data_IF_096436921953
#
_entry.id   IF_096436921953
#
_cell.length_a   1.000
_cell.length_b   1.000
_cell.length_c   1.000
_cell.angle_alpha   90.00
_cell.angle_beta   90.00
_cell.angle_gamma   90.00
#
_symmetry.space_group_name_H-M   'P 1'
#
loop_
_entity.id
_entity.type
_entity.pdbx_description
1 polymer ?
#
# COMPACT_ATOMS: atom_id res chain seq x y z
N UNK A 1 12.92 -39.74 24.42
CA UNK A 1 13.78 -38.89 23.13
C UNK A 1 12.73 -37.70 22.58
N UNK A 2 13.47 -36.55 22.80
CA UNK A 2 12.94 -34.81 22.86
C UNK A 2 13.20 -35.00 20.78
N UNK A 3 12.61 -35.29 20.01
CA UNK A 3 12.83 -34.77 18.74
C UNK A 3 13.09 -33.42 18.88
N UNK A 4 14.38 -33.05 18.12
CA UNK A 4 14.43 -31.79 17.59
C UNK A 4 13.97 -31.43 16.31
N UNK A 5 12.71 -31.16 16.51
CA UNK A 5 12.00 -30.59 15.31
C UNK A 5 13.16 -29.50 14.78
N UNK A 6 13.44 -29.80 13.56
CA UNK A 6 14.43 -28.86 13.20
C UNK A 6 13.22 -27.50 12.91
N UNK A 7 13.69 -26.49 13.76
CA UNK A 7 13.11 -25.19 13.73
C UNK A 7 12.91 -24.63 11.76
N UNK A 8 11.88 -24.44 11.35
CA UNK A 8 12.35 -23.85 10.18
C UNK A 8 12.88 -22.32 10.04
N UNK A 9 14.07 -22.39 9.53
CA UNK A 9 14.71 -20.62 9.27
C UNK A 9 13.70 -20.04 8.51
N UNK A 10 14.25 -18.52 8.23
CA UNK A 10 13.45 -17.73 7.36
C UNK A 10 13.42 -18.14 6.04
N UNK A 11 14.87 -18.55 5.50
CA UNK A 11 15.23 -18.90 4.00
C UNK A 11 14.12 -20.02 3.71
N UNK A 12 13.92 -20.96 4.44
CA UNK A 12 12.77 -22.41 4.12
C UNK A 12 11.69 -21.55 4.08
N UNK A 13 11.05 -20.64 5.29
CA UNK A 13 9.91 -20.35 5.46
C UNK A 13 9.44 -19.76 4.12
N UNK A 14 10.71 -19.08 3.64
CA UNK A 14 9.74 -18.18 2.38
C UNK A 14 9.66 -19.21 1.04
N UNK A 15 10.64 -20.10 1.04
CA UNK A 15 10.62 -21.21 0.12
C UNK A 15 9.66 -22.01 -0.02
N UNK A 16 9.06 -22.28 1.08
CA UNK A 16 7.60 -22.95 1.59
C UNK A 16 6.33 -21.75 1.06
N UNK A 17 6.51 -20.86 1.12
CA UNK A 17 5.35 -19.72 0.61
C UNK A 17 5.48 -19.37 -0.81
N UNK A 18 6.71 -19.69 -1.01
CA UNK A 18 6.47 -19.39 -2.30
C UNK A 18 6.13 -20.41 -3.43
N UNK A 19 5.92 -21.55 -2.86
CA UNK A 19 4.90 -22.57 -3.33
C UNK A 19 3.64 -22.32 -4.06
N UNK A 20 3.11 -21.65 -2.73
CA UNK A 20 1.79 -21.36 -3.23
C UNK A 20 1.55 -20.21 -4.50
N UNK A 21 0.09 -20.10 -4.73
CA UNK A 21 -0.47 -19.85 -5.82
C UNK A 21 -0.15 -17.74 -5.32
N UNK A 22 0.54 -17.07 -6.04
CA UNK A 22 1.00 -16.03 -6.07
C UNK A 22 0.26 -14.92 -7.44
N UNK A 23 -0.79 -14.39 -6.69
CA UNK A 23 -1.45 -13.69 -8.13
C UNK A 23 -0.89 -12.73 -7.97
N UNK A 24 0.05 -12.34 -7.03
CA UNK A 24 0.64 -10.68 -7.38
C UNK A 24 2.00 -11.15 -8.35
N UNK A 25 2.55 -12.27 -8.59
CA UNK A 25 3.18 -12.95 -9.73
C UNK A 25 3.23 -13.32 -11.08
N UNK A 26 1.74 -13.54 -11.11
CA UNK A 26 0.97 -14.19 -12.18
C UNK A 26 0.88 -13.38 -13.04
N UNK A 27 1.06 -13.96 -14.49
CA UNK A 27 0.79 -12.92 -15.67
C UNK A 27 -1.22 -13.49 -16.16
N UNK A 28 -1.80 -14.47 -15.69
CA UNK A 28 -3.05 -14.88 -15.57
C UNK A 28 -3.71 -13.81 -14.31
N UNK A 29 -3.74 -12.89 -13.75
CA UNK A 29 -4.08 -12.47 -12.29
C UNK A 29 -5.92 -12.47 -12.55
N UNK A 30 -6.58 -12.09 -13.41
CA UNK A 30 -8.07 -11.95 -14.00
C UNK A 30 -8.47 -13.39 -14.16
N UNK A 31 -8.00 -14.52 -14.14
CA UNK A 31 -8.19 -16.07 -13.85
C UNK A 31 -8.52 -16.42 -12.80
N UNK A 32 -7.80 -15.94 -11.89
CA UNK A 32 -7.35 -16.45 -10.67
C UNK A 32 -8.47 -16.05 -9.90
N UNK A 33 -8.91 -14.86 -9.93
CA UNK A 33 -9.73 -13.47 -8.92
C UNK A 33 -10.80 -14.80 -9.28
N UNK A 34 -11.52 -15.42 -10.19
CA UNK A 34 -12.80 -16.50 -9.88
C UNK A 34 -12.57 -17.40 -8.68
N UNK A 35 -11.57 -17.34 -7.87
CA UNK A 35 -11.19 -18.73 -7.01
C UNK A 35 -10.89 -17.86 -5.66
N UNK A 36 -11.31 -16.31 -5.71
CA UNK A 36 -11.62 -15.67 -4.69
C UNK A 36 -12.62 -16.11 -3.66
N UNK A 37 -12.30 -16.32 -1.76
CA UNK A 37 -13.93 -16.86 -2.09
C UNK A 37 -13.31 -16.66 -0.26
N UNK A 38 -14.25 -16.55 0.90
CA UNK A 38 -13.65 -16.25 1.94
C UNK A 38 -13.92 -17.25 3.17
N UNK A 39 -13.86 -18.20 2.50
CA UNK A 39 -14.32 -20.07 3.28
C UNK A 39 -13.23 -20.41 3.26
N UNK A 40 -12.51 -20.38 2.24
CA UNK A 40 -10.88 -20.81 2.67
C UNK A 40 -9.81 -20.34 3.65
N UNK A 41 -9.87 -18.55 3.65
CA UNK A 41 -9.33 -18.64 4.76
C UNK A 41 -9.92 -18.14 6.14
N UNK A 42 -11.62 -18.24 6.16
CA UNK A 42 -12.62 -18.27 7.21
C UNK A 42 -11.95 -19.92 8.03
N UNK A 43 -12.26 -20.98 7.22
CA UNK A 43 -11.48 -22.30 7.63
C UNK A 43 -10.17 -22.48 8.31
N UNK A 44 -8.96 -21.95 7.56
CA UNK A 44 -7.82 -21.74 7.97
C UNK A 44 -7.78 -20.58 9.07
N UNK A 45 -8.21 -19.79 9.66
CA UNK A 45 -8.52 -19.16 10.59
C UNK A 45 -9.08 -19.62 11.47
N UNK A 46 -10.22 -20.75 11.38
CA UNK A 46 -10.84 -21.44 12.43
C UNK A 46 -9.83 -22.50 13.17
N UNK A 47 -9.07 -23.15 12.03
CA UNK A 47 -8.06 -24.08 12.76
C UNK A 47 -7.01 -23.27 13.53
N UNK A 48 -6.83 -22.18 13.35
CA UNK A 48 -5.97 -21.30 14.20
C UNK A 48 -6.47 -20.57 15.39
N UNK A 49 -7.68 -20.97 15.77
CA UNK A 49 -8.44 -20.33 16.76
C UNK A 49 -8.79 -19.18 16.95
N UNK A 50 -9.44 -18.29 15.69
CA UNK A 50 -10.13 -17.43 15.04
C UNK A 50 -9.32 -16.03 15.51
N UNK A 51 -7.88 -15.90 15.49
CA UNK A 51 -6.72 -15.04 16.23
C UNK A 51 -7.62 -13.65 15.62
N UNK A 52 -8.16 -13.96 14.44
CA UNK A 52 -9.00 -12.43 13.93
C UNK A 52 -9.62 -11.46 14.58
N UNK A 53 -10.56 -12.61 15.43
CA UNK A 53 -11.73 -12.28 16.13
C UNK A 53 -11.04 -11.53 17.69
N UNK A 54 -10.23 -11.67 17.81
CA UNK A 54 -9.33 -11.21 19.67
C UNK A 54 -8.77 -9.90 19.05
N UNK A 55 -9.03 -9.28 17.63
CA UNK A 55 -8.67 -7.96 16.97
C UNK A 55 -9.17 -6.35 17.06
N UNK A 56 -8.86 -5.73 17.53
CA UNK A 56 -9.93 -4.31 17.40
C UNK A 56 -9.00 -3.93 15.81
N UNK A 57 -9.93 -3.93 14.87
CA UNK A 57 -9.19 -3.89 13.09
C UNK A 57 -9.84 -2.74 12.79
N UNK A 58 -9.01 -1.70 12.14
CA UNK A 58 -9.19 -0.66 11.38
C UNK A 58 -8.76 -1.17 10.32
N UNK A 59 -9.99 -1.76 9.06
CA UNK A 59 -9.86 -2.37 7.49
C UNK A 59 -9.71 -1.06 6.72
N UNK A 60 -8.94 -0.96 5.83
CA UNK A 60 -8.42 0.00 4.75
C UNK A 60 -8.33 -0.39 3.18
N UNK A 61 -9.30 0.39 2.48
CA UNK A 61 -9.54 -0.52 1.08
C UNK A 61 -9.64 0.86 0.07
N UNK A 62 -9.36 0.73 -1.04
CA UNK A 62 -9.00 1.73 -1.88
C UNK A 62 -8.33 1.33 -3.34
N UNK A 63 -8.17 2.06 -4.03
CA UNK A 63 -7.86 1.84 -5.72
C UNK A 63 -5.79 2.27 -4.91
N UNK A 64 -5.83 3.53 -4.61
CA UNK A 64 -4.67 4.26 -4.18
C UNK A 64 -4.46 5.03 -2.52
N UNK A 65 -3.53 5.05 -2.07
CA UNK A 65 -3.34 4.87 -1.11
C UNK A 65 -3.81 4.92 -0.09
N UNK A 66 -3.79 3.10 -0.12
CA UNK A 66 -4.31 2.34 0.86
C UNK A 66 -3.26 2.36 1.89
N UNK A 67 -2.02 1.75 1.63
CA UNK A 67 -0.87 1.50 2.62
C UNK A 67 -0.60 3.17 3.40
N UNK A 68 -0.34 4.09 2.51
CA UNK A 68 0.24 5.71 3.12
C UNK A 68 -1.14 5.28 4.70
N UNK A 69 -2.62 5.43 3.76
CA UNK A 69 -3.37 5.69 4.92
C UNK A 69 -3.17 4.99 6.26
N UNK A 70 -3.23 3.64 6.18
CA UNK A 70 -2.89 2.38 7.05
C UNK A 70 -1.59 2.96 7.65
N UNK A 71 -0.74 3.36 7.36
CA UNK A 71 0.56 3.81 8.17
C UNK A 71 0.77 5.38 8.72
N UNK A 72 -0.51 5.57 8.24
CA UNK A 72 -0.32 7.07 9.17
C UNK A 72 -1.34 6.77 10.04
N UNK A 73 -2.56 6.09 9.81
CA UNK A 73 -3.10 5.11 11.43
C UNK A 73 -2.23 5.05 11.98
N UNK A 74 -1.74 3.81 11.61
CA UNK A 74 -0.61 3.15 12.84
C UNK A 74 0.37 3.60 13.57
N UNK A 75 0.86 5.19 12.88
CA UNK A 75 1.76 5.74 13.22
C UNK A 75 1.30 6.52 14.68
N UNK A 76 -0.14 7.28 14.06
CA UNK A 76 -0.91 7.96 15.16
C UNK A 76 -0.97 7.31 16.37
N UNK A 77 -1.51 6.03 16.09
CA UNK A 77 -1.79 5.05 17.40
C UNK A 77 -0.64 4.31 18.14
N UNK A 78 0.22 4.14 17.58
CA UNK A 78 1.78 3.77 17.75
C UNK A 78 2.28 5.50 18.72
N UNK A 79 1.90 6.58 18.52
CA UNK A 79 2.39 7.55 19.15
C UNK A 79 1.20 7.99 20.08
N UNK A 80 -0.22 7.20 20.56
CA UNK A 80 -0.61 7.25 21.58
C UNK A 80 -0.46 6.19 22.60
N UNK A 81 0.58 5.65 22.40
CA UNK A 81 0.93 4.46 23.32
C UNK A 81 -0.10 3.08 22.96
N UNK A 82 -0.68 3.00 22.35
CA UNK A 82 -0.91 1.68 21.62
C UNK A 82 -0.15 0.83 20.82
N UNK A 83 0.18 -0.15 21.76
CA UNK A 83 0.73 -1.75 20.48
C UNK A 83 -0.02 -1.50 19.22
N UNK A 84 0.23 -1.18 18.13
CA UNK A 84 -0.26 -1.32 17.07
C UNK A 84 0.70 -1.91 16.03
N UNK A 85 -0.93 -3.09 15.21
CA UNK A 85 -0.26 -4.12 14.45
C UNK A 85 -0.09 -3.07 12.98
N UNK A 86 0.55 -3.36 11.82
CA UNK A 86 0.08 -2.86 10.56
C UNK A 86 0.43 -3.92 9.19
N UNK A 87 -0.36 -4.26 8.80
CA UNK A 87 -0.67 -5.31 7.69
C UNK A 87 -1.08 -4.42 6.38
N UNK A 88 0.03 -4.36 5.53
CA UNK A 88 0.05 -3.71 4.14
C UNK A 88 0.38 -4.93 2.99
N UNK A 89 0.22 -4.44 2.02
CA UNK A 89 1.13 -5.07 0.61
C UNK A 89 0.95 -4.50 -0.70
N UNK A 90 1.77 -4.12 -1.67
CA UNK A 90 2.94 -5.53 -1.74
C UNK A 90 4.31 -5.08 -0.72
N UNK A 91 5.02 -5.83 -0.54
CA UNK A 91 6.34 -5.46 -0.65
C UNK A 91 7.58 -5.19 -1.16
N UNK A 92 8.02 -4.15 -1.36
CA UNK A 92 9.57 -3.58 -1.37
C UNK A 92 10.77 -4.02 -1.54
N UNK A 93 11.41 -4.65 -0.56
CA UNK A 93 12.42 -5.39 -0.70
C UNK A 93 12.22 -6.36 0.07
N UNK A 94 11.58 -6.74 1.22
CA UNK A 94 11.18 -7.83 2.31
C UNK A 94 10.22 -8.32 2.17
N UNK A 95 9.43 -9.95 2.18
CA UNK A 95 8.10 -10.12 2.60
C UNK A 95 7.53 -9.53 4.17
N UNK A 96 8.81 -9.31 4.63
CA UNK A 96 8.42 -9.33 6.80
C UNK A 96 7.81 -7.43 6.66
N UNK A 97 8.05 -6.77 5.56
CA UNK A 97 7.29 -5.16 5.13
C UNK A 97 5.59 -5.75 5.53
N UNK A 98 5.10 -6.67 4.97
CA UNK A 98 3.85 -7.18 5.30
C UNK A 98 3.12 -7.13 6.33
N UNK A 99 4.03 -7.30 7.42
CA UNK A 99 3.70 -7.57 9.22
C UNK A 99 4.71 -6.43 10.05
N UNK A 100 3.86 -5.31 10.68
CA UNK A 100 4.64 -4.41 11.28
C UNK A 100 3.83 -4.40 12.83
N UNK A 101 4.82 -4.46 13.73
CA UNK A 101 4.42 -3.67 15.43
C UNK A 101 4.96 -2.77 15.49
N UNK A 102 4.38 -1.70 15.97
CA UNK A 102 4.59 -0.30 16.19
C UNK A 102 6.25 -0.12 15.45
N UNK A 103 5.77 -0.20 14.16
CA UNK A 103 6.70 0.20 12.71
C UNK A 103 8.15 -0.99 12.58
N UNK A 104 7.94 -1.69 13.79
CA UNK A 104 8.76 -2.62 13.34
C UNK A 104 8.45 -3.91 12.77
N UNK A 105 9.41 -4.22 11.49
CA UNK A 105 9.12 -5.35 10.98
C UNK A 105 9.11 -6.81 11.76
N UNK A 106 8.36 -7.56 11.46
CA UNK A 106 8.14 -9.40 12.26
C UNK A 106 9.85 -9.87 11.90
N UNK A 107 10.00 -9.85 12.81
CA UNK A 107 11.58 -10.65 12.99
C UNK A 107 11.86 -12.10 11.90
N UNK A 108 12.88 -12.34 11.18
CA UNK A 108 12.82 -13.30 10.78
C UNK A 108 12.77 -14.29 11.59
N UNK A 109 13.20 -14.50 13.10
CA UNK A 109 12.88 -15.58 13.55
C UNK A 109 11.66 -15.62 13.97
N UNK A 110 10.60 -14.96 14.04
CA UNK A 110 9.45 -14.95 14.33
C UNK A 110 8.29 -15.23 13.23
N UNK A 111 9.22 -14.37 11.87
CA UNK A 111 8.59 -14.92 10.76
C UNK A 111 8.58 -16.78 10.24
N UNK A 112 9.86 -16.98 10.51
CA UNK A 112 9.97 -18.62 10.30
C UNK A 112 8.96 -19.46 10.94
N UNK A 113 8.73 -19.27 12.45
CA UNK A 113 8.56 -19.51 13.69
C UNK A 113 7.04 -19.31 13.27
N UNK A 114 6.12 -18.79 13.10
CA UNK A 114 4.71 -18.37 12.94
C UNK A 114 4.52 -19.11 11.42
N UNK A 115 4.88 -19.57 10.13
CA UNK A 115 4.86 -20.11 9.45
C UNK A 115 5.32 -21.82 9.63
N UNK A 116 6.04 -21.76 10.07
CA UNK A 116 6.17 -23.08 11.06
C UNK A 116 4.96 -23.81 11.49
N UNK A 117 4.18 -22.34 12.29
CA UNK A 117 3.23 -22.86 12.94
C UNK A 117 1.92 -22.93 12.01
N UNK A 118 1.61 -22.19 11.19
CA UNK A 118 0.30 -22.00 10.44
C UNK A 118 0.60 -23.62 9.19
N UNK A 119 1.95 -23.76 8.86
CA UNK A 119 2.43 -24.97 7.93
C UNK A 119 0.80 -26.50 8.02
N UNK A 120 1.36 -26.69 9.10
CA UNK A 120 0.17 -28.29 9.73
C UNK A 120 -1.28 -27.50 9.23
N UNK A 121 -1.64 -26.69 9.60
CA UNK A 121 -2.89 -25.94 9.18
C UNK A 121 -2.85 -25.91 7.95
N UNK A 122 -2.34 -25.13 6.87
CA UNK A 122 -2.76 -25.44 5.49
C UNK A 122 -2.50 -26.65 4.71
N UNK A 123 -1.70 -27.51 5.44
CA UNK A 123 -1.63 -29.08 5.17
C UNK A 123 -2.99 -29.48 5.01
N UNK A 124 -3.19 -29.63 5.69
CA UNK A 124 -4.84 -30.56 6.43
C UNK A 124 -5.62 -29.57 5.66
N UNK A 125 -5.49 -28.49 5.33
CA UNK A 125 -7.10 -27.59 3.78
C UNK A 125 -6.32 -28.27 2.73
N UNK A 126 -5.36 -28.47 2.56
CA UNK A 126 -5.01 -28.91 0.96
C UNK A 126 -5.24 -30.18 0.83
N UNK A 127 -5.16 -30.82 1.76
CA UNK A 127 -6.23 -32.37 1.63
C UNK A 127 -7.62 -32.18 1.53
N UNK A 128 -8.39 -31.40 1.52
CA UNK A 128 -9.65 -31.04 1.05
C UNK A 128 -9.75 -30.56 0.15
N UNK A 129 -10.29 -31.30 -1.14
CA UNK A 129 -10.61 -31.26 -2.18
C UNK A 129 -11.76 -30.11 -2.92
N UNK A 130 -12.96 -29.76 -1.58
CA UNK A 130 -13.73 -28.65 -1.71
C UNK A 130 -13.85 -27.45 -1.65
N UNK A 131 -12.46 -26.79 -0.59
CA UNK A 131 -12.32 -25.47 -0.70
C UNK A 131 -11.37 -24.87 -1.81
N UNK A 132 -10.68 -25.89 -2.21
CA UNK A 132 -9.23 -25.95 -3.36
C UNK A 132 -8.51 -25.37 -2.07
N UNK A 133 -6.61 -24.52 -3.17
CA UNK A 133 -5.42 -24.77 -2.48
C UNK A 133 -5.58 -23.28 -1.70
N UNK A 134 -5.08 -23.18 0.02
CA UNK A 134 -4.54 -21.81 -0.06
C UNK A 134 -4.00 -21.19 -0.56
N UNK A 135 -3.86 -19.70 -0.87
CA UNK A 135 -3.08 -18.89 -1.36
C UNK A 135 -1.75 -17.85 -0.85
N UNK A 136 -0.97 -17.47 -0.97
CA UNK A 136 0.01 -16.39 -0.99
C UNK A 136 -0.02 -15.72 -0.39
N UNK A 137 -1.86 -15.20 -0.60
CA UNK A 137 -2.55 -13.69 0.22
C UNK A 137 -3.28 -14.34 1.31
N UNK A 138 -4.21 -15.56 1.47
CA UNK A 138 -3.94 -15.77 2.65
C UNK A 138 -3.33 -16.76 3.42
N UNK A 139 -1.90 -16.76 3.41
CA UNK A 139 -1.11 -17.66 4.18
C UNK A 139 -0.75 -15.88 4.94
N UNK A 140 -0.24 -15.08 4.45
CA UNK A 140 0.32 -13.82 5.21
C UNK A 140 -0.66 -13.03 6.02
N UNK A 141 -2.19 -13.48 5.35
CA UNK A 141 -3.42 -12.39 6.04
C UNK A 141 -3.28 -13.32 7.55
N UNK A 142 -3.49 -14.84 7.29
CA UNK A 142 -3.68 -15.88 8.72
C UNK A 142 -2.37 -15.59 9.48
N UNK A 143 -0.94 -15.48 8.43
CA UNK A 143 0.22 -14.89 9.88
C UNK A 143 0.25 -13.66 10.53
N UNK A 144 0.01 -12.63 9.71
CA UNK A 144 -0.55 -11.48 10.45
C UNK A 144 -1.14 -11.51 11.64
N UNK A 145 -2.85 -12.15 11.64
CA UNK A 145 -3.83 -11.94 12.53
C UNK A 145 -3.60 -13.04 13.66
N UNK A 146 -2.74 -13.83 13.31
CA UNK A 146 -2.06 -14.94 14.28
C UNK A 146 -1.04 -13.91 15.18
N UNK A 147 0.19 -13.22 14.45
CA UNK A 147 1.25 -12.82 15.11
C UNK A 147 0.42 -11.71 15.94
N UNK A 148 -0.28 -10.43 15.26
CA UNK A 148 -1.13 -9.65 16.28
C UNK A 148 -1.74 -10.27 17.05
N UNK A 149 -2.72 -11.20 17.40
CA UNK A 149 -3.12 -11.72 18.43
C UNK A 149 -2.44 -12.34 19.62
N UNK A 150 -1.19 -12.87 19.08
CA UNK A 150 -0.42 -13.59 20.23
C UNK A 150 0.56 -12.45 20.84
N UNK A 151 0.64 -11.21 19.76
CA UNK A 151 1.29 -10.44 20.54
C UNK A 151 0.09 -9.15 21.55
N UNK A 152 -0.78 -9.42 21.54
CA UNK A 152 -2.12 -8.31 22.32
C UNK A 152 -1.64 -7.30 21.73
N UNK A 153 -2.02 -7.37 19.96
CA UNK A 153 -2.18 -5.70 19.81
C UNK A 153 -3.37 -5.12 20.45
N UNK A 154 -3.11 -3.92 20.42
CA UNK A 154 -4.30 -2.96 21.16
C UNK A 154 -4.97 -2.80 19.46
N UNK A 155 -4.62 -2.58 18.48
CA UNK A 155 -5.08 -1.83 17.04
C UNK A 155 -4.49 -2.90 16.51
N UNK A 156 -5.50 -3.36 14.96
CA UNK A 156 -4.48 -3.84 14.05
C UNK A 156 -5.10 -3.23 12.67
N UNK A 157 -4.21 -2.52 12.06
CA UNK A 157 -4.86 -1.72 10.63
C UNK A 157 -4.74 -2.57 9.41
N UNK A 158 -5.23 -2.93 9.13
CA UNK A 158 -5.12 -4.43 8.19
C UNK A 158 -5.44 -3.41 6.42
N UNK A 159 -4.67 -3.65 5.52
CA UNK A 159 -4.88 -3.26 4.33
C UNK A 159 -5.49 -4.02 3.53
N UNK A 160 -6.52 -3.65 3.23
CA UNK A 160 -7.47 -5.24 2.11
C UNK A 160 -6.46 -4.82 0.79
N UNK A 161 -6.20 -6.22 0.27
CA UNK A 161 -5.72 -6.77 -1.30
C UNK A 161 -6.04 -5.94 -1.99
N UNK A 162 -6.81 -6.61 -2.87
CA UNK A 162 -7.92 -6.49 -3.75
C UNK A 162 -9.62 -6.80 -3.41
N UNK A 163 -10.06 -5.68 -4.14
CA UNK A 163 -11.33 -5.13 -4.13
C UNK A 163 -11.96 -5.19 -2.76
N UNK A 164 -12.83 -5.87 -2.13
CA UNK A 164 -13.13 -5.87 -1.16
C UNK A 164 -13.99 -6.90 -0.23
N UNK A 165 -15.03 -7.25 -1.07
CA UNK A 165 -16.01 -8.22 -0.85
C UNK A 165 -15.48 -9.47 -0.37
N UNK A 166 -14.47 -10.42 -1.04
CA UNK A 166 -13.77 -11.73 -1.43
C UNK A 166 -12.58 -11.49 -0.81
N UNK A 167 -11.98 -10.42 -0.28
CA UNK A 167 -10.78 -10.29 -0.33
C UNK A 167 -10.52 -10.94 1.11
N UNK A 168 -9.32 -11.95 1.91
CA UNK A 168 -8.79 -12.51 2.41
C UNK A 168 -9.11 -11.81 3.98
N UNK A 169 -8.73 -10.24 3.70
CA UNK A 169 -8.96 -9.75 4.98
C UNK A 169 -10.32 -9.06 5.67
N UNK A 170 -11.34 -9.24 4.42
CA UNK A 170 -12.59 -9.04 5.18
C UNK A 170 -13.46 -10.06 6.12
N UNK A 171 -12.71 -11.39 6.99
CA UNK A 171 -13.17 -11.53 7.62
C UNK A 171 -13.70 -11.13 9.00
N UNK A 172 -12.85 -10.00 9.08
CA UNK A 172 -13.15 -9.33 10.28
C UNK A 172 -14.03 -8.32 10.53
N UNK A 173 -14.65 -7.81 11.91
CA UNK A 173 -15.81 -6.98 12.31
C UNK A 173 -15.09 -6.06 12.51
N UNK A 174 -14.72 -4.74 11.79
CA UNK A 174 -14.11 -3.51 12.16
C UNK A 174 -14.37 -2.81 13.21
N UNK A 175 -13.19 -2.09 14.05
CA UNK A 175 -14.00 -0.73 14.80
C UNK A 175 -14.49 0.40 13.78
N UNK A 176 -13.30 0.73 12.75
CA UNK A 176 -13.70 1.48 11.57
C UNK A 176 -13.21 0.90 10.08
N UNK A 177 -13.95 1.05 9.35
CA UNK A 177 -13.71 0.91 7.93
C UNK A 177 -13.44 2.25 6.88
N UNK A 178 -12.34 2.71 6.48
CA UNK A 178 -11.24 3.34 5.71
C UNK A 178 -11.94 3.36 3.86
N UNK A 179 -12.02 4.63 3.39
CA UNK A 179 -12.12 3.70 2.11
C UNK A 179 -11.33 5.27 1.29
N UNK A 180 -10.13 5.07 1.13
CA UNK A 180 -8.87 6.25 0.31
C UNK A 180 -9.93 6.01 -1.54
N UNK A 181 -9.49 6.85 -2.37
CA UNK A 181 -9.85 6.89 -3.06
C UNK A 181 -10.34 5.62 -4.21
N UNK A 182 -10.77 5.78 -5.18
CA UNK A 182 -11.54 4.76 -6.43
C UNK A 182 -10.48 5.31 -7.30
N UNK A 183 -10.18 4.74 -8.43
CA UNK A 183 -9.59 4.60 -9.66
C UNK A 183 -9.73 3.42 -10.50
N UNK A 184 -10.19 3.40 -11.65
CA UNK A 184 -10.02 2.11 -12.72
C UNK A 184 -9.05 1.56 -12.54
N UNK A 185 -8.81 0.60 -11.73
CA UNK A 185 -7.80 -0.41 -11.75
C UNK A 185 -8.17 -1.55 -11.29
N UNK A 186 -7.89 -2.82 -12.20
CA UNK A 186 -7.93 -4.14 -12.05
C UNK A 186 -9.31 -4.54 -12.82
N UNK A 187 -9.96 -3.57 -13.63
CA UNK A 187 -10.91 -3.63 -14.76
C UNK A 187 -11.53 -4.81 -14.82
N UNK A 188 -10.90 -5.83 -15.02
CA UNK A 188 -10.76 -7.22 -15.52
C UNK A 188 -11.50 -8.34 -14.41
N UNK A 189 -11.61 -7.70 -13.43
CA UNK A 189 -11.47 -8.32 -12.41
C UNK A 189 -12.72 -7.85 -11.26
N UNK A 190 -12.61 -6.74 -11.01
CA UNK A 190 -13.70 -5.58 -10.37
C UNK A 190 -14.92 -4.98 -10.90
N UNK A 191 -14.65 -4.69 -12.45
CA UNK A 191 -15.62 -4.24 -13.44
C UNK A 191 -15.23 -3.08 -14.40
N UNK A 192 -15.31 -2.65 -14.80
CA UNK A 192 -14.73 -1.08 -15.98
C UNK A 192 -15.42 0.18 -15.76
N UNK A 193 -15.92 0.03 -14.48
CA UNK A 193 -16.79 1.38 -13.76
C UNK A 193 -16.58 1.73 -12.63
N UNK A 194 -16.37 2.82 -12.41
CA UNK A 194 -16.03 3.22 -10.72
C UNK A 194 -16.84 2.70 -10.09
N UNK A 195 -18.60 2.64 -9.94
CA UNK A 195 -19.57 2.39 -9.64
C UNK A 195 -19.15 1.20 -9.13
N UNK A 196 -18.92 -0.01 -10.49
CA UNK A 196 -18.43 -1.36 -10.26
C UNK A 196 -17.35 -1.65 -8.95
N UNK A 197 -16.20 -1.19 -8.94
CA UNK A 197 -15.15 -1.14 -8.21
C UNK A 197 -15.97 -0.38 -6.85
N UNK A 198 -16.34 0.17 -6.66
CA UNK A 198 -17.00 1.25 -5.08
C UNK A 198 -17.86 0.02 -4.67
N UNK A 199 -18.56 -0.46 -5.25
CA UNK A 199 -19.26 -1.80 -5.04
C UNK A 199 -18.60 -2.86 -4.15
N UNK A 200 -17.69 -3.42 -4.87
CA UNK A 200 -16.89 -4.50 -4.16
C UNK A 200 -15.85 -4.15 -3.01
N UNK A 201 -15.80 -2.71 -3.02
CA UNK A 201 -14.81 -2.22 -2.03
C UNK A 201 -15.92 -1.27 -0.61
N UNK A 202 -17.21 -1.52 -0.67
CA UNK A 202 -18.13 -0.81 0.01
C UNK A 202 -18.67 -1.90 0.78
N UNK A 203 -18.01 -3.29 0.52
CA UNK A 203 -18.27 -4.24 1.11
C UNK A 203 -17.33 -4.42 2.52
N UNK A 204 -16.41 -3.92 2.86
CA UNK A 204 -15.71 -3.59 3.92
C UNK A 204 -16.08 -2.90 4.90
N UNK A 205 -17.27 -1.85 4.41
CA UNK A 205 -18.61 -0.88 5.51
C UNK A 205 -19.39 -2.19 6.12
N UNK A 206 -19.21 -2.38 7.53
CA UNK A 206 -20.15 -3.54 8.38
C UNK A 206 -21.24 -2.83 9.43
N UNK A 207 -22.16 -3.14 9.22
CA UNK A 207 -23.66 -2.41 10.19
C UNK A 207 -22.85 -2.23 11.17
N UNK A 208 -23.45 -0.96 11.67
CA UNK A 208 -23.65 0.05 12.58
C UNK A 208 -22.23 0.05 12.96
N UNK A 209 -21.12 0.26 12.15
CA UNK A 209 -19.83 0.46 12.20
C UNK A 209 -19.28 1.47 11.15
N UNK A 210 -18.83 2.17 12.28
CA UNK A 210 -18.55 3.34 11.40
C UNK A 210 -17.33 3.94 10.16
N UNK A 211 -17.48 4.17 8.98
CA UNK A 211 -16.46 4.23 8.07
C UNK A 211 -16.15 5.87 7.43
N UNK A 212 -14.97 6.01 6.96
CA UNK A 212 -14.22 7.24 6.68
C UNK A 212 -13.85 7.54 5.20
N UNK A 213 -14.47 7.75 4.72
CA UNK A 213 -14.01 7.76 3.35
C UNK A 213 -13.05 8.98 2.76
N UNK A 214 -11.90 9.09 1.61
CA UNK A 214 -11.22 9.82 1.10
C UNK A 214 -12.22 11.19 0.02
N UNK A 215 -12.21 11.72 -0.49
CA UNK A 215 -12.72 12.67 -1.82
C UNK A 215 -12.94 11.30 -3.04
N UNK A 216 -13.93 11.46 -3.39
CA UNK A 216 -14.06 10.18 -4.58
C UNK A 216 -14.96 11.11 -5.80
N UNK A 217 -15.26 10.27 -6.81
CA UNK A 217 -15.59 10.62 -7.82
C UNK A 217 -17.29 10.37 -7.34
N UNK A 218 -17.98 11.30 -8.32
CA UNK A 218 -19.62 11.31 -7.64
C UNK A 218 -20.17 9.66 -8.08
N UNK A 219 -20.07 8.94 -8.82
CA UNK A 219 -20.10 7.67 -8.73
C UNK A 219 -19.89 6.85 -7.88
N UNK A 220 -18.54 6.78 -7.57
CA UNK A 220 -18.55 5.95 -6.48
C UNK A 220 -18.71 6.28 -4.65
N UNK A 221 -18.86 7.89 -4.67
CA UNK A 221 -19.66 8.18 -3.68
C UNK A 221 -20.71 7.48 -3.48
N UNK A 222 -21.38 7.73 -4.04
CA UNK A 222 -23.07 7.36 -4.41
C UNK A 222 -23.07 6.21 -3.98
N UNK A 223 -22.26 5.16 -4.29
CA UNK A 223 -22.24 3.96 -3.88
C UNK A 223 -22.19 3.76 -2.07
N UNK A 224 -21.05 4.59 -1.57
CA UNK A 224 -21.17 4.39 -0.69
C UNK A 224 -21.23 4.70 0.38
N UNK A 225 -22.25 6.01 0.11
CA UNK A 225 -23.19 6.77 1.01
C UNK A 225 -24.48 5.67 1.20
N UNK A 226 -24.58 5.14 0.23
CA UNK A 226 -26.30 4.13 -0.16
C UNK A 226 -25.63 2.88 0.72
N UNK A 227 -24.46 2.73 0.69
CA UNK A 227 -24.20 0.90 1.55
C UNK A 227 -24.14 1.76 3.29
N UNK A 228 -23.90 3.00 3.35
CA UNK A 228 -23.32 3.31 4.74
C UNK A 228 -24.71 3.50 5.16
N UNK A 229 -25.72 3.75 4.73
CA UNK A 229 -27.17 4.19 4.89
C UNK A 229 -28.01 2.67 5.05
N UNK A 230 -27.72 2.12 4.59
CA UNK A 230 -28.51 0.78 4.00
C UNK A 230 -27.83 0.02 5.65
N UNK A 231 -26.51 0.26 5.85
CA UNK A 231 -25.98 -0.23 6.81
C UNK A 231 -25.89 0.04 8.52
N UNK A 232 -26.73 1.10 7.86
CA UNK A 232 -26.69 2.21 9.66
C UNK A 232 -25.09 2.59 10.20
N UNK A 233 -24.00 2.93 8.93
CA UNK A 233 -22.88 2.97 9.18
C UNK A 233 -22.46 4.44 9.31
N UNK A 234 -21.75 4.91 10.88
CA UNK A 234 -22.05 6.59 10.32
C UNK A 234 -20.66 6.92 9.54
N UNK A 235 -20.97 7.90 8.63
CA UNK A 235 -20.05 7.96 7.68
C UNK A 235 -19.37 9.76 7.87
N UNK A 236 -18.09 9.65 7.57
CA UNK A 236 -17.89 10.72 7.56
C UNK A 236 -16.55 11.05 5.89
N UNK A 237 -16.81 12.14 4.86
CA UNK A 237 -16.42 12.25 3.89
C UNK A 237 -15.21 13.53 4.43
N UNK A 238 -14.17 13.13 3.70
CA UNK A 238 -12.92 14.17 3.33
C UNK A 238 -13.51 15.08 1.89
N UNK A 239 -13.88 16.61 2.00
CA UNK A 239 -14.27 16.98 1.25
C UNK A 239 -15.84 17.82 1.49
N UNK A 240 -16.56 16.84 2.22
CA UNK A 240 -17.95 17.21 3.01
C UNK A 240 -18.30 17.74 4.35
N UNK A 241 -17.18 16.90 5.10
CA UNK A 241 -17.19 16.99 6.62
C UNK A 241 -16.27 17.30 6.91
N UNK A 242 -14.87 16.68 6.67
CA UNK A 242 -13.32 17.04 6.69
C UNK A 242 -12.41 17.75 5.76
N UNK A 243 -12.33 18.87 5.85
CA UNK A 243 -11.76 19.81 5.58
C UNK A 243 -10.26 20.46 5.29
N UNK A 244 -9.60 19.99 3.97
CA UNK A 244 -7.90 20.26 4.38
C UNK A 244 -7.61 21.15 3.44
N UNK A 245 -6.91 22.42 3.92
CA UNK A 245 -6.15 23.19 3.72
C UNK A 245 -4.61 22.84 3.66
N UNK A 246 -3.89 22.74 2.56
CA UNK A 246 -2.23 22.76 2.17
C UNK A 246 -1.77 24.41 2.75
N UNK A 247 -1.06 24.64 3.51
CA UNK A 247 -0.43 26.16 3.74
C UNK A 247 1.14 26.36 3.19
N UNK A 248 2.01 25.15 3.17
CA UNK A 248 3.20 25.31 2.81
C UNK A 248 3.46 23.98 2.76
N UNK A 249 4.84 23.84 1.73
CA UNK A 249 5.91 22.50 1.18
C UNK A 249 6.81 22.55 0.76
N UNK A 250 7.31 21.71 0.78
CA UNK A 250 8.77 21.56 0.48
C UNK A 250 9.43 20.33 0.80
N UNK A 251 10.91 19.68 0.23
CA UNK A 251 11.07 18.57 0.34
C UNK A 251 11.07 17.79 1.39
N UNK A 252 11.04 18.90 2.80
CA UNK A 252 11.15 18.30 4.11
C UNK A 252 9.63 17.80 4.80
N UNK A 253 8.80 17.77 3.92
CA UNK A 253 7.05 17.98 4.11
C UNK A 253 6.24 18.97 3.98
N UNK A 254 5.28 18.80 4.44
CA UNK A 254 4.12 20.12 4.59
C UNK A 254 3.36 20.16 5.27
N UNK A 255 2.60 21.63 5.54
CA UNK A 255 2.15 22.56 6.63
C UNK A 255 0.66 22.14 6.07
N UNK A 256 -0.58 21.70 6.88
CA UNK A 256 -1.56 21.89 6.64
C UNK A 256 -2.49 22.06 7.61
N UNK A 257 -3.51 23.16 7.93
CA UNK A 257 -4.62 23.27 8.79
C UNK A 257 -6.47 21.98 8.14
N UNK A 258 -6.43 21.58 9.29
CA UNK A 258 -7.58 20.23 9.09
C UNK A 258 -8.31 21.05 9.97
N UNK A 259 -10.04 20.57 9.08
CA UNK A 259 -10.95 21.36 10.12
C UNK A 259 -11.83 19.93 10.44
N UNK A 260 -12.95 19.05 10.89
CA UNK A 260 -13.12 17.93 11.18
C UNK A 260 -14.39 18.40 11.98
N UNK A 261 -15.82 17.15 11.79
CA UNK A 261 -16.59 17.76 12.83
C UNK A 261 -16.59 17.89 14.31
N UNK A 262 -15.05 17.34 14.59
CA UNK A 262 -15.26 17.24 16.29
C UNK A 262 -14.20 18.16 16.74
N UNK A 263 -13.20 18.80 15.54
CA UNK A 263 -11.80 19.97 16.12
C UNK A 263 -11.77 20.65 14.62
N UNK A 264 -10.41 21.54 14.89
CA UNK A 264 -9.76 22.26 14.12
C UNK A 264 -8.23 21.92 14.75
N UNK A 265 -7.54 21.78 13.76
CA UNK A 265 -5.97 20.86 13.58
C UNK A 265 -4.86 22.39 13.20
N UNK A 266 -4.53 23.09 14.02
CA UNK A 266 -4.13 23.90 12.99
C UNK A 266 -2.54 23.48 12.62
N UNK A 267 -1.57 23.83 11.95
CA UNK A 267 -0.22 23.92 11.85
C UNK A 267 0.34 21.98 11.72
N UNK A 268 -0.40 21.44 11.10
CA UNK A 268 -0.21 19.62 11.08
C UNK A 268 1.00 19.55 10.08
N UNK A 269 2.59 19.24 10.84
CA UNK A 269 3.61 18.66 9.89
C UNK A 269 3.40 17.27 9.34
N UNK A 270 3.06 17.05 7.65
CA UNK A 270 3.17 16.35 7.17
C UNK A 270 4.71 15.68 6.79
N UNK A 271 5.26 14.40 7.15
CA UNK A 271 6.91 14.06 6.40
C UNK A 271 6.29 13.44 4.98
N UNK A 272 5.16 13.09 4.70
CA UNK A 272 4.92 12.64 3.28
C UNK A 272 4.51 13.81 2.23
N UNK A 273 5.20 13.66 0.85
CA UNK A 273 5.09 14.39 0.14
C UNK A 273 4.17 14.43 -0.67
N UNK A 274 3.60 15.30 -1.61
CA UNK A 274 2.27 15.43 -2.51
C UNK A 274 0.82 15.49 -2.00
N UNK A 275 0.50 15.74 -2.71
CA UNK A 275 -1.10 16.65 -2.02
C UNK A 275 -1.77 15.54 -1.62
N UNK A 276 -2.23 14.82 -2.45
CA UNK A 276 -2.67 13.25 -2.51
C UNK A 276 -2.14 12.55 -0.86
N UNK A 277 -1.11 12.59 -0.22
CA UNK A 277 -0.49 12.15 0.86
C UNK A 277 -0.80 13.03 2.21
N UNK A 278 -1.54 14.67 1.85
CA UNK A 278 -2.19 15.33 2.57
C UNK A 278 -3.96 14.95 2.74
N UNK A 279 -4.02 14.18 1.88
CA UNK A 279 -5.48 13.36 0.98
C UNK A 279 -5.79 12.68 2.20
N UNK A 280 -4.54 11.86 2.03
CA UNK A 280 -4.37 10.64 2.84
C UNK A 280 -4.41 10.80 4.31
N UNK A 281 -3.80 12.17 4.91
CA UNK A 281 -3.50 12.48 6.30
C UNK A 281 -4.59 12.87 6.82
N UNK A 282 -5.60 13.68 6.07
CA UNK A 282 -6.67 14.08 6.35
C UNK A 282 -8.02 12.87 6.47
N UNK A 283 -7.87 12.07 6.14
CA UNK A 283 -8.82 10.27 5.77
C UNK A 283 -8.22 10.09 7.36
N UNK A 284 -6.94 9.74 7.55
CA UNK A 284 -6.17 9.01 8.85
C UNK A 284 -6.82 9.45 10.61
N UNK A 285 -6.92 11.42 9.97
CA UNK A 285 -7.38 11.98 10.72
C UNK A 285 -8.89 11.88 11.70
N UNK A 286 -9.81 11.56 10.24
CA UNK A 286 -11.17 11.06 10.40
C UNK A 286 -11.64 9.65 10.89
N UNK A 287 -10.54 8.69 10.80
CA UNK A 287 -10.48 7.36 11.35
C UNK A 287 -10.08 7.39 12.41
N UNK A 288 -9.21 8.20 13.21
CA UNK A 288 -8.47 8.30 14.64
C UNK A 288 -9.92 9.27 15.38
N UNK A 289 -10.36 10.42 14.84
CA UNK A 289 -11.66 10.78 15.10
C UNK A 289 -13.14 9.77 15.81
N UNK A 290 -13.10 8.78 15.02
CA UNK A 290 -14.40 7.64 14.90
C UNK A 290 -13.59 6.96 15.71
N UNK A 291 -12.10 6.61 15.47
CA UNK A 291 -11.94 5.62 17.06
C UNK A 291 -12.14 6.46 18.22
N UNK A 292 -11.68 7.58 18.24
CA UNK A 292 -12.05 8.26 20.16
C UNK A 292 -13.28 7.93 20.42
N UNK A 293 -14.48 8.47 19.09
CA UNK A 293 -16.00 8.22 19.56
C UNK A 293 -16.13 7.13 20.16
N UNK A 294 -15.75 5.95 19.38
CA UNK A 294 -15.52 4.56 20.09
C UNK A 294 -15.02 4.60 21.69
N UNK A 295 -14.73 5.58 22.27
CA UNK A 295 -14.61 5.39 23.70
C UNK A 295 -12.84 5.34 24.03
N UNK A 296 -11.76 5.22 22.99
CA UNK A 296 -10.60 5.42 23.01
C UNK A 296 -9.66 6.43 23.28
N UNK A 297 -8.72 6.92 23.84
CA UNK A 297 -7.94 8.20 24.03
C UNK A 297 -6.64 8.26 22.88
N UNK A 298 -6.88 9.14 22.21
CA UNK A 298 -5.75 9.84 21.26
C UNK A 298 -5.65 11.07 21.52
N UNK A 299 -4.30 11.16 21.94
CA UNK A 299 -4.02 12.63 22.20
C UNK A 299 -3.81 13.42 20.89
N UNK A 300 -4.41 15.08 21.08
CA UNK A 300 -3.88 15.51 19.89
C UNK A 300 -2.26 15.76 19.69
N UNK A 301 -1.88 16.04 20.80
CA UNK A 301 -0.12 16.02 20.42
C UNK A 301 0.39 14.62 19.50
N UNK A 302 -0.24 13.26 19.92
CA UNK A 302 -0.14 11.96 19.18
C UNK A 302 -0.23 12.18 17.48
N UNK A 303 -1.49 12.61 17.31
CA UNK A 303 -1.35 12.95 16.02
C UNK A 303 -0.57 13.79 15.45
N UNK A 304 -0.34 14.95 15.61
CA UNK A 304 0.99 15.64 15.17
C UNK A 304 2.20 14.76 16.00
N UNK A 305 2.68 14.03 16.22
CA UNK A 305 4.10 13.75 16.15
C UNK A 305 3.33 12.22 14.84
N UNK A 306 3.02 11.81 15.07
CA UNK A 306 2.40 10.77 14.39
C UNK A 306 2.19 11.16 12.57
N UNK A 307 2.12 12.20 12.65
CA UNK A 307 2.21 12.98 10.98
C UNK A 307 3.38 13.32 10.56
N UNK A 308 4.14 13.74 11.73
CA UNK A 308 5.41 14.39 11.44
C UNK A 308 6.53 13.28 11.57
N UNK A 309 6.18 11.67 12.14
CA UNK A 309 7.24 11.00 12.29
C UNK A 309 7.08 9.82 11.08
N UNK A 310 5.60 9.57 10.52
CA UNK A 310 5.61 8.56 9.64
C UNK A 310 6.52 8.62 8.77
N UNK A 311 7.30 7.39 8.50
CA UNK A 311 8.19 6.92 7.32
C UNK A 311 7.28 5.70 6.32
N UNK A 312 7.21 5.90 5.11
CA UNK A 312 6.13 5.14 4.06
C UNK A 312 7.26 5.22 2.94
N UNK A 313 8.37 4.18 2.84
CA UNK A 313 9.34 3.95 2.07
C UNK A 313 8.41 3.85 0.30
N UNK A 314 9.30 3.76 -0.84
CA UNK A 314 8.53 4.25 -2.59
C UNK A 314 7.25 4.85 -2.39
N UNK A 315 7.06 6.01 -1.58
CA UNK A 315 5.91 6.91 -1.78
C UNK A 315 6.60 8.29 -1.70
N UNK A 316 6.93 8.89 -2.63
CA UNK A 316 7.84 10.38 -3.23
C UNK A 316 9.07 10.47 -2.25
N UNK A 317 9.75 9.45 -2.02
CA UNK A 317 10.86 9.08 -0.78
C UNK A 317 12.12 9.65 -1.63
N UNK A 318 12.46 10.69 -0.78
CA UNK A 318 13.94 11.11 -1.37
C UNK A 318 14.86 10.81 -0.50
N UNK A 319 16.18 10.15 -1.41
CA UNK A 319 17.41 9.19 -0.82
C UNK A 319 18.36 10.18 -1.51
N UNK A 320 18.51 11.13 -1.92
CA UNK A 320 19.88 11.57 -2.37
C UNK A 320 19.13 13.28 -2.20
N UNK A 321 20.48 14.01 -2.45
CA UNK A 321 20.58 15.58 -2.03
C UNK A 321 21.41 16.50 -3.39
N UNK A 322 22.40 15.71 -3.65
CA UNK A 322 23.11 16.42 -5.00
C UNK A 322 23.78 15.39 -5.98
N UNK A 323 22.83 15.09 -7.17
CA UNK A 323 21.74 15.18 -7.16
C UNK A 323 20.42 14.54 -6.20
N UNK A 324 19.59 15.65 -6.58
CA UNK A 324 18.29 14.80 -5.68
C UNK A 324 17.73 13.16 -6.50
N UNK A 325 17.33 12.42 -5.46
CA UNK A 325 17.02 10.99 -6.24
C UNK A 325 15.73 10.88 -5.03
N UNK A 326 14.33 10.60 -6.17
CA UNK A 326 13.12 10.62 -5.82
C UNK A 326 13.27 9.17 -5.80
N UNK A 327 12.46 8.41 -5.44
CA UNK A 327 11.84 7.21 -5.28
C UNK A 327 10.04 6.92 -5.34
N UNK A 328 9.22 6.98 -6.36
CA UNK A 328 7.88 6.77 -6.27
C UNK A 328 7.27 5.30 -6.89
N UNK A 329 6.39 4.98 -6.46
CA UNK A 329 5.93 3.55 -6.62
C UNK A 329 4.73 4.02 -8.11
N UNK A 330 4.60 4.65 -8.53
CA UNK A 330 3.33 5.37 -9.72
C UNK A 330 3.84 4.63 -10.74
N UNK A 331 2.76 3.95 -11.11
CA UNK A 331 2.53 2.56 -12.02
C UNK A 331 1.22 2.78 -13.22
N UNK A 332 0.73 3.86 -12.98
CA UNK A 332 -0.50 3.62 -13.71
C UNK A 332 -1.25 5.61 -13.97
N UNK A 333 -1.77 5.82 -15.13
CA UNK A 333 -2.12 7.25 -15.64
C UNK A 333 -1.94 8.08 -14.44
N UNK A 334 -2.92 7.86 -13.27
CA UNK A 334 -3.43 9.17 -12.69
C UNK A 334 -2.64 8.65 -11.66
N UNK A 335 -1.66 7.86 -11.08
CA UNK A 335 -0.60 8.05 -10.12
C UNK A 335 0.45 9.01 -11.05
N UNK A 336 0.69 8.53 -12.34
CA UNK A 336 2.05 9.50 -13.03
C UNK A 336 1.98 10.64 -13.11
N UNK A 337 0.63 10.85 -13.33
CA UNK A 337 -0.08 12.84 -12.98
C UNK A 337 -0.11 13.54 -11.52
N UNK A 338 -0.03 12.45 -10.44
CA UNK A 338 -0.13 12.72 -9.24
C UNK A 338 1.19 13.21 -9.17
N UNK A 339 2.15 12.13 -9.60
CA UNK A 339 3.63 12.54 -8.86
C UNK A 339 4.40 13.40 -9.93
N UNK A 340 4.15 13.76 -11.12
CA UNK A 340 4.76 14.74 -12.27
C UNK A 340 3.86 16.46 -11.26
N UNK A 341 2.94 16.37 -10.73
CA UNK A 341 2.43 17.14 -10.24
C UNK A 341 3.21 17.71 -8.64
N UNK A 342 3.42 16.45 -8.05
CA UNK A 342 4.11 16.65 -6.60
C UNK A 342 5.66 17.20 -7.14
N UNK A 343 6.12 16.81 -8.22
CA UNK A 343 7.51 16.43 -8.35
C UNK A 343 7.31 18.40 -8.56
N UNK A 344 6.85 18.98 -9.69
CA UNK A 344 6.63 20.52 -10.19
C UNK A 344 6.37 21.40 -8.50
N UNK A 345 5.83 20.62 -7.53
CA UNK A 345 4.94 21.74 -6.32
C UNK A 345 6.38 21.94 -5.54
N UNK A 346 7.40 20.62 -5.45
CA UNK A 346 8.33 20.58 -4.09
C UNK A 346 9.45 20.89 -4.58
N UNK A 347 10.09 20.76 -5.69
CA UNK A 347 11.42 20.12 -6.04
C UNK A 347 11.71 21.68 -7.40
N UNK A 348 12.82 22.09 -6.97
CA UNK A 348 13.25 22.89 -7.82
C UNK A 348 14.79 22.41 -8.47
N UNK A 349 15.07 22.27 -10.07
CA UNK A 349 15.72 21.54 -10.60
C UNK A 349 15.85 22.14 -11.83
N UNK A 350 17.32 21.61 -12.55
CA UNK A 350 17.77 21.59 -13.81
C UNK A 350 17.11 20.88 -14.86
N UNK A 351 17.21 19.69 -14.67
CA UNK A 351 16.46 18.74 -15.49
C UNK A 351 16.42 17.84 -14.58
N UNK A 352 15.10 17.15 -15.41
CA UNK A 352 14.89 15.56 -14.73
C UNK A 352 15.17 14.51 -15.52
N UNK A 353 15.71 13.50 -14.63
CA UNK A 353 16.00 12.49 -15.40
C UNK A 353 15.57 11.02 -14.70
N UNK A 354 14.37 10.54 -15.87
CA UNK A 354 13.42 9.80 -15.08
C UNK A 354 14.11 7.97 -15.74
N UNK A 355 14.44 7.18 -14.18
CA UNK A 355 14.71 5.69 -14.47
C UNK A 355 12.89 5.09 -14.09
N UNK A 356 12.42 4.18 -15.14
CA UNK A 356 11.57 3.86 -15.29
C UNK A 356 11.35 2.42 -15.42
N UNK A 357 10.37 1.38 -14.79
CA UNK A 357 10.11 0.19 -15.38
C UNK A 357 8.63 -0.26 -14.63
N UNK A 358 7.75 -0.89 -16.10
CA UNK A 358 6.32 -0.83 -16.07
C UNK A 358 6.06 -2.30 -15.92
N UNK A 359 4.90 -2.99 -14.99
CA UNK A 359 4.38 -4.36 -15.50
C UNK A 359 3.95 -4.38 -16.55
N UNK A 360 3.44 -5.77 -17.04
CA UNK A 360 3.03 -5.53 -18.40
C UNK A 360 1.41 -5.48 -18.41
N UNK A 361 0.67 -5.56 -17.27
CA UNK A 361 -0.69 -5.10 -17.18
C UNK A 361 -1.12 -3.61 -17.02
N UNK A 362 -0.04 -2.75 -17.51
CA UNK A 362 0.34 -1.40 -17.69
C UNK A 362 -0.47 -0.71 -18.66
N UNK A 363 -1.15 0.30 -18.79
CA UNK A 363 -1.28 1.08 -20.08
C UNK A 363 0.11 1.99 -20.29
N UNK A 364 1.13 1.10 -21.12
CA UNK A 364 2.37 1.95 -21.37
C UNK A 364 1.90 3.68 -22.31
N UNK A 365 0.86 3.13 -23.29
CA UNK A 365 1.02 4.18 -23.78
C UNK A 365 0.07 4.98 -23.04
N UNK A 366 -0.82 5.80 -22.08
CA UNK A 366 -1.54 6.35 -21.88
C UNK A 366 -0.56 7.12 -20.20
N UNK A 367 0.27 6.25 -20.08
CA UNK A 367 1.72 6.45 -18.56
C UNK A 367 2.65 7.60 -19.69
N UNK A 368 2.81 6.83 -20.66
CA UNK A 368 3.91 7.63 -21.55
C UNK A 368 3.60 8.73 -21.88
N UNK A 369 2.34 9.32 -22.33
CA UNK A 369 1.69 10.51 -22.68
C UNK A 369 1.72 11.45 -21.38
N UNK A 370 1.96 11.15 -19.86
CA UNK A 370 2.20 11.85 -18.94
C UNK A 370 3.11 12.12 -18.83
N UNK A 371 4.40 10.60 -19.03
CA UNK A 371 5.63 11.01 -18.38
C UNK A 371 6.70 11.55 -19.24
N UNK A 372 6.68 11.55 -20.51
CA UNK A 372 7.50 11.54 -21.44
C UNK A 372 7.59 12.81 -21.24
N UNK A 373 6.98 13.37 -21.86
CA UNK A 373 6.64 15.26 -21.82
C UNK A 373 7.76 15.93 -20.61
N UNK A 374 7.37 15.32 -19.20
CA UNK A 374 7.31 15.72 -18.47
C UNK A 374 9.16 15.70 -17.99
N UNK A 375 9.88 14.70 -18.45
CA UNK A 375 11.15 14.58 -18.50
C UNK A 375 12.16 14.73 -19.31
N UNK A 376 13.38 15.46 -19.23
CA UNK A 376 14.62 15.39 -20.05
C UNK A 376 15.28 14.39 -20.93
N UNK A 377 15.43 13.22 -19.99
CA UNK A 377 15.95 12.01 -20.06
C UNK A 377 14.97 11.08 -19.42
N UNK A 378 14.66 9.41 -20.50
CA UNK A 378 14.89 9.07 -19.61
C UNK A 378 15.18 7.68 -20.16
N UNK A 379 15.25 6.62 -18.82
CA UNK A 379 16.23 5.35 -18.56
C UNK A 379 14.85 4.45 -18.50
N UNK A 380 14.61 3.79 -19.19
CA UNK A 380 13.71 2.54 -19.33
C UNK A 380 14.51 1.57 -18.87
N UNK A 381 13.93 0.73 -18.01
CA UNK A 381 14.60 -0.86 -17.06
C UNK A 381 13.22 -1.85 -16.74
N UNK A 382 13.89 -2.58 -15.97
CA UNK A 382 12.66 -3.96 -16.07
C UNK A 382 13.56 -4.55 -14.27
N UNK A 383 12.80 -4.90 -13.99
CA UNK A 383 12.74 -5.63 -12.44
C UNK A 383 12.88 -6.91 -12.86
N UNK A 384 14.42 -7.46 -12.00
CA UNK A 384 14.91 -8.56 -12.29
C UNK A 384 14.39 -9.40 -11.38
N UNK A 385 13.83 -10.82 -12.41
CA UNK A 385 13.18 -11.97 -11.95
C UNK A 385 11.87 -12.09 -12.05
N UNK A 386 11.14 -10.78 -12.44
CA UNK A 386 9.69 -10.93 -12.20
C UNK A 386 9.05 -11.12 -13.59
N UNK A 387 8.40 -11.94 -14.14
CA UNK A 387 7.33 -12.61 -14.99
C UNK A 387 6.54 -11.89 -15.36
N UNK A 388 6.26 -10.76 -14.56
CA UNK A 388 5.32 -9.84 -15.31
C UNK A 388 5.83 -8.43 -15.35
N UNK A 389 7.14 -7.90 -15.69
CA UNK A 389 7.90 -7.03 -16.63
C UNK A 389 7.54 -7.14 -18.26
N UNK A 390 7.57 -5.68 -18.12
CA UNK A 390 7.56 -5.28 -19.36
C UNK A 390 9.05 -4.99 -19.86
N UNK A 391 9.13 -5.45 -20.76
CA UNK A 391 10.81 -5.93 -21.54
C UNK A 391 10.89 -4.01 -21.57
N UNK A 392 12.20 -3.44 -21.22
CA UNK A 392 12.41 -1.90 -21.26
C UNK A 392 13.08 -1.04 -22.61
N UNK A 393 12.90 -2.57 -23.46
CA UNK A 393 12.94 -2.03 -25.32
C UNK A 393 11.64 -1.83 -25.49
N UNK A 394 10.65 -2.55 -24.98
CA UNK A 394 9.04 -2.45 -25.65
C UNK A 394 8.49 -0.97 -24.88
N UNK A 395 9.29 -0.93 -24.11
CA UNK A 395 9.00 0.50 -22.97
C UNK A 395 9.16 1.76 -23.92
N UNK A 396 10.64 1.94 -24.35
CA UNK A 396 11.11 2.78 -25.28
C UNK A 396 10.60 2.77 -26.15
N UNK A 397 10.30 1.33 -26.82
CA UNK A 397 9.70 1.27 -28.18
C UNK A 397 8.08 2.06 -28.32
N UNK A 398 7.74 1.79 -27.44
CA UNK A 398 6.13 2.93 -27.28
C UNK A 398 6.11 4.42 -26.96
N UNK A 399 7.52 4.62 -26.15
CA UNK A 399 7.72 5.85 -26.20
C UNK A 399 8.24 6.59 -27.11
N UNK A 400 9.04 6.05 -27.61
CA UNK A 400 9.96 6.55 -28.24
C UNK A 400 9.37 7.71 -29.99
N UNK A 401 8.12 7.43 -29.81
CA UNK A 401 7.34 8.66 -31.04
C UNK A 401 7.17 9.83 -30.26
N UNK A 402 7.29 10.42 -28.71
CA UNK A 402 7.21 11.47 -28.09
C UNK A 402 8.80 12.63 -28.14
N UNK A 403 9.42 12.42 -28.86
CA UNK A 403 10.84 13.39 -29.27
C UNK A 403 11.91 12.94 -28.08
N UNK A 404 11.32 12.28 -26.56
CA UNK A 404 12.35 12.32 -25.57
C UNK A 404 13.89 11.99 -25.88
N UNK A 405 14.59 11.83 -25.18
CA UNK A 405 15.63 11.45 -24.82
C UNK A 405 15.69 10.13 -23.91
N UNK A 406 16.03 8.82 -24.99
CA UNK A 406 16.13 7.61 -24.06
C UNK A 406 17.50 6.89 -24.25
N UNK A 407 17.74 6.28 -22.66
CA UNK A 407 18.45 5.13 -22.73
C UNK A 407 17.82 3.50 -22.37
N UNK A 408 18.47 2.38 -22.57
CA UNK A 408 17.62 1.61 -22.34
C UNK A 408 18.88 0.58 -21.45
N UNK A 409 18.35 0.10 -20.49
CA UNK A 409 19.18 -0.29 -19.48
C UNK A 409 18.33 -1.65 -18.84
N UNK A 410 18.76 -3.12 -18.92
CA UNK A 410 18.18 -4.26 -18.71
C UNK A 410 17.79 -4.96 -17.51
N UNK A 411 18.69 -3.94 -16.39
CA UNK A 411 18.27 -3.97 -14.70
C UNK A 411 18.41 -2.54 -14.21
N UNK A 412 17.85 -3.03 -12.93
CA UNK A 412 18.01 -0.76 -11.66
C UNK A 412 19.36 -1.12 -11.84
N UNK A 413 20.37 -1.82 -11.48
CA UNK A 413 21.71 -2.15 -11.50
C UNK A 413 22.56 -1.76 -12.26
N UNK A 414 21.93 -1.62 -13.68
CA UNK A 414 22.81 -0.21 -14.73
C UNK A 414 21.94 0.87 -14.39
N UNK A 415 20.86 0.96 -14.70
CA UNK A 415 19.90 1.91 -15.09
C UNK A 415 20.75 2.91 -13.96
N UNK A 416 20.71 2.97 -12.50
CA UNK A 416 21.15 4.13 -11.57
C UNK A 416 22.04 4.46 -11.56
N UNK A 417 23.24 4.11 -11.93
CA UNK A 417 24.96 4.29 -12.21
C UNK A 417 24.55 5.07 -13.21
N UNK A 418 24.28 4.59 -14.49
CA UNK A 418 23.67 5.62 -15.53
C UNK A 418 23.48 6.72 -15.49
N UNK A 419 22.10 7.19 -15.07
CA UNK A 419 21.51 8.18 -14.63
C UNK A 419 22.25 8.73 -13.58
N UNK A 420 23.04 8.48 -12.62
CA UNK A 420 24.06 9.01 -11.94
C UNK A 420 25.08 9.98 -12.78
N UNK A 421 25.59 8.64 -13.92
CA UNK A 421 26.52 9.82 -14.59
C UNK A 421 26.17 10.52 -15.58
N UNK A 422 25.24 11.08 -15.96
CA UNK A 422 24.75 12.06 -16.84
C UNK A 422 23.97 13.04 -15.93
N UNK A 423 23.67 13.13 -15.15
CA UNK A 423 23.15 13.77 -14.25
C UNK A 423 24.26 14.71 -13.53
N UNK A 424 23.79 16.32 -13.22
CA UNK A 424 24.67 17.39 -12.27
C UNK A 424 23.81 17.74 -11.08
N UNK A 425 24.83 17.78 -9.99
CA UNK A 425 24.21 18.56 -8.36
C UNK A 425 23.08 19.48 -8.48
N UNK A 426 22.38 19.79 -10.00
CA UNK A 426 21.33 20.73 -9.64
C UNK A 426 20.18 19.51 -10.77
N UNK A 427 20.42 18.80 -11.34
CA UNK A 427 19.05 17.91 -11.62
C UNK A 427 18.20 17.22 -10.82
N UNK A 428 17.52 16.62 -10.99
CA UNK A 428 16.27 15.33 -10.14
C UNK A 428 16.75 14.25 -10.77
N UNK A 429 16.82 13.14 -10.12
CA UNK A 429 16.90 11.57 -10.35
C UNK A 429 15.42 11.41 -9.89
N UNK A 430 14.57 10.41 -10.73
CA UNK A 430 13.01 10.06 -10.42
C UNK A 430 13.28 8.34 -10.52
N UNK A 431 13.29 7.61 -9.95
CA UNK A 431 13.22 6.23 -9.99
C UNK A 431 11.67 6.14 -9.48
N UNK A 432 10.89 5.12 -10.64
CA UNK A 432 9.78 5.00 -10.86
C UNK A 432 9.38 4.12 -11.35
N UNK A 433 7.76 3.68 -11.55
CA UNK A 433 7.13 2.72 -12.66
C UNK A 433 6.60 1.30 -12.01
N UNK A 434 6.89 1.09 -10.83
CA UNK A 434 6.66 0.03 -9.95
C UNK A 434 7.00 0.03 -8.70
N UNK A 435 6.34 -0.57 -8.03
CA UNK A 435 7.06 -0.77 -6.32
C UNK A 435 8.23 -1.76 -6.10
N UNK A 436 8.73 -2.86 -7.90
CA UNK A 436 9.73 -3.79 -7.67
C UNK A 436 10.82 -3.16 -7.88
N UNK A 437 10.56 -1.74 -9.02
CA UNK A 437 11.64 -1.02 -9.64
C UNK A 437 12.02 -0.17 -8.67
N UNK A 438 11.75 0.56 -7.50
CA UNK A 438 11.57 1.16 -6.30
C UNK A 438 12.20 0.34 -5.31
N UNK A 439 11.89 -1.13 -4.79
CA UNK A 439 12.51 -2.13 -3.80
C UNK A 439 13.62 -2.43 -4.43
N UNK A 440 14.27 -3.00 -5.81
CA UNK A 440 15.56 -3.20 -6.42
C UNK A 440 16.43 -1.40 -6.42
N UNK A 441 15.59 -0.41 -6.59
CA UNK A 441 16.72 0.66 -6.61
C UNK A 441 17.25 0.95 -5.37
N UNK A 442 16.53 0.88 -3.95
CA UNK A 442 16.66 0.68 -2.99
C UNK A 442 17.72 -0.30 -2.23
N UNK A 443 17.90 -1.40 -2.74
CA UNK A 443 18.61 -2.56 -2.67
C UNK A 443 20.52 -1.54 -3.14
N UNK A 444 20.18 -1.08 -4.49
CA UNK A 444 20.98 -0.48 -5.29
C UNK A 444 21.49 0.70 -4.88
N UNK A 445 21.32 1.25 -4.00
CA UNK A 445 21.10 2.95 -3.41
C UNK A 445 21.33 2.17 -1.45
N UNK A 446 21.98 1.03 -1.62
CA UNK A 446 21.89 0.56 -0.21
C UNK A 446 21.22 1.35 1.28
N UNK A 447 19.86 1.23 1.12
CA UNK A 447 18.76 1.69 1.66
C UNK A 447 18.05 0.81 2.17
N UNK A 448 18.18 0.86 3.51
CA UNK A 448 17.25 -0.26 4.27
C UNK A 448 15.71 0.38 4.63
N UNK A 449 15.19 -0.51 5.01
CA UNK A 449 13.45 0.15 5.42
C UNK A 449 13.97 0.40 6.69
N UNK A 450 13.79 1.70 6.96
CA UNK A 450 13.68 1.98 8.48
C UNK A 450 12.98 0.85 9.69
#
# INVERSE_FOLDING_TARGET
MYGHKLKLNYEAALAYIDTFINSERSPDFSRQARFYNLERISRLLAHLGDPHRRLKVVHVAGSKGKGSTAALIASILTHAGYKTGLFTQPHLITPRERCRIDSRLISEEDFAQYVARLKPSIEAMTELESVGRVSFFEIYTALAFTYFADNAVDFAVIEVGLGGRLDATNVVDPLVSVITPISLEHTAILGDTHEAIAKEKAEIIKPNRPVVSAPQVPEAQAVFEAVAADREAPMDSVGCDIYLKRKDWNINGQTLDLTTPSAFYPDLFLSLLGEHQAVNAATAIGCIERICQEGYKVPRTSIYAGLKEVRWAGRMQVVGRFPAILLDGAHSPTSAEALCKAIREVFHYRRLILVVGLMRDKDLQAIGEVLCPFADEIITTQAFNNPRVTPAEEIAGVWSETGTKFHVCLNVREAIPLAQSIATPSDLICIAGSIYIVGEAMKVLGIDEI
#
